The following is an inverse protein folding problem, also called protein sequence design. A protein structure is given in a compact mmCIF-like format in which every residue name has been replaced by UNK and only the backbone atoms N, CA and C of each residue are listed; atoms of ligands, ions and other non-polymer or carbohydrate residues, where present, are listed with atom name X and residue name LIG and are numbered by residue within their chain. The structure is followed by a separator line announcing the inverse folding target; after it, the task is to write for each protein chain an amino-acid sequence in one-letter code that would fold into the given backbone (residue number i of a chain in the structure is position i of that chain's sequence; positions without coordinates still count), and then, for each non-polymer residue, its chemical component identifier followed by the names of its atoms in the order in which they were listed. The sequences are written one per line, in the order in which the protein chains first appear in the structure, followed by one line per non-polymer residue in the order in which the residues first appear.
data_IF_702584085323
#
_entry.id   IF_702584085323
#
_cell.length_a   1.000
_cell.length_b   1.000
_cell.length_c   1.000
_cell.angle_alpha   90.00
_cell.angle_beta   90.00
_cell.angle_gamma   90.00
#
_symmetry.space_group_name_H-M   'P 1'
#
loop_
_entity.id
_entity.type
_entity.pdbx_description
1 polymer ?
#
# COMPACT_ATOMS: atom_id res chain seq x y z
N UNK A 1 -16.20 -0.40 15.99
CA UNK A 1 -14.86 -1.17 15.72
C UNK A 1 -14.31 0.15 15.77
N UNK A 2 -12.84 0.44 15.92
CA UNK A 2 -11.82 1.31 15.54
C UNK A 2 -11.19 0.63 14.50
N UNK A 3 -10.87 1.10 13.31
CA UNK A 3 -10.06 0.22 12.31
C UNK A 3 -9.23 1.52 11.84
N UNK A 4 -7.94 1.13 11.61
CA UNK A 4 -6.72 2.29 11.33
C UNK A 4 -6.31 1.30 10.14
N UNK A 5 -6.53 2.11 8.86
CA UNK A 5 -5.50 1.93 7.54
C UNK A 5 -4.63 2.61 6.51
N UNK A 6 -3.49 1.75 6.57
CA UNK A 6 -2.16 2.46 6.11
C UNK A 6 -2.15 3.08 4.10
N UNK A 7 -2.08 3.94 4.28
CA UNK A 7 -2.06 4.34 2.69
C UNK A 7 -0.67 4.62 2.88
N UNK A 8 0.18 4.50 1.39
CA UNK A 8 1.27 4.98 0.56
C UNK A 8 0.70 5.94 -0.60
N UNK A 9 1.20 7.18 -0.75
CA UNK A 9 1.12 8.01 -1.61
C UNK A 9 2.19 7.20 -2.46
N UNK A 10 2.11 6.39 -3.36
CA UNK A 10 3.19 5.68 -4.22
C UNK A 10 3.56 6.55 -5.47
N UNK A 11 4.61 6.44 -6.04
CA UNK A 11 4.79 6.56 -7.26
C UNK A 11 3.80 6.14 -8.71
N UNK A 12 3.06 7.00 -9.58
CA UNK A 12 2.72 5.93 -10.59
C UNK A 12 3.21 5.49 -11.34
N UNK A 13 3.48 4.21 -11.71
CA UNK A 13 4.31 3.96 -12.01
C UNK A 13 4.06 4.02 -13.46
N UNK A 14 2.59 4.35 -13.88
CA UNK A 14 2.24 4.49 -15.75
C UNK A 14 2.93 5.85 -15.79
N UNK A 15 3.15 6.32 -15.03
CA UNK A 15 3.52 7.96 -15.27
C UNK A 15 5.03 8.81 -14.59
N UNK A 16 5.51 7.73 -14.64
CA UNK A 16 7.33 7.60 -14.25
C UNK A 16 7.68 8.82 -15.34
N UNK A 17 8.50 10.00 -14.94
CA UNK A 17 9.07 11.16 -15.65
C UNK A 17 10.97 10.35 -15.17
N UNK A 18 11.65 10.03 -16.10
CA UNK A 18 12.86 9.86 -15.72
C UNK A 18 13.40 11.07 -17.16
N UNK A 19 14.80 11.00 -16.12
CA UNK A 19 16.25 11.84 -16.82
C UNK A 19 16.81 10.88 -17.82
N UNK A 20 17.42 11.22 -18.52
CA UNK A 20 18.38 11.00 -19.64
C UNK A 20 19.69 9.91 -19.15
N UNK A 21 19.51 9.79 -17.62
CA UNK A 21 20.52 8.91 -17.20
C UNK A 21 19.88 7.48 -16.33
N UNK A 22 18.46 7.59 -16.83
CA UNK A 22 17.32 6.65 -15.97
C UNK A 22 16.93 6.98 -14.72
N UNK A 23 17.26 8.12 -14.23
CA UNK A 23 17.03 8.53 -12.36
C UNK A 23 15.55 9.23 -12.56
N UNK A 24 14.81 8.40 -11.90
CA UNK A 24 13.52 9.11 -11.58
C UNK A 24 13.00 10.59 -11.14
N UNK A 25 12.72 11.54 -11.79
CA UNK A 25 12.01 12.56 -11.24
C UNK A 25 11.10 12.39 -10.15
N UNK A 26 11.58 12.88 -8.88
CA UNK A 26 10.64 11.93 -7.70
C UNK A 26 9.88 13.55 -7.84
N UNK A 27 9.90 14.77 -7.94
CA UNK A 27 9.55 15.83 -7.83
C UNK A 27 8.39 16.04 -9.07
N UNK A 28 8.28 15.17 -9.85
CA UNK A 28 7.51 15.15 -11.30
C UNK A 28 6.72 13.95 -11.89
N UNK A 29 7.12 13.40 -10.97
CA UNK A 29 6.47 11.88 -11.17
C UNK A 29 5.26 11.96 -10.48
N UNK A 30 3.67 11.31 -10.78
CA UNK A 30 2.54 11.85 -10.33
C UNK A 30 2.41 10.81 -9.18
N UNK A 31 2.12 10.95 -7.84
CA UNK A 31 1.38 10.10 -6.72
C UNK A 31 0.20 9.47 -7.48
N UNK A 32 -0.05 8.10 -6.57
CA UNK A 32 -1.45 7.14 -6.56
C UNK A 32 -1.46 6.67 -5.63
N UNK A 33 -2.92 6.17 -5.22
CA UNK A 33 -2.53 5.58 -3.76
C UNK A 33 -2.16 3.96 -4.41
N UNK A 34 -1.81 3.53 -3.56
CA UNK A 34 -0.81 2.05 -4.09
C UNK A 34 -1.98 1.34 -3.94
N UNK A 35 -2.24 0.42 -5.20
CA UNK A 35 -3.24 -0.20 -5.35
C UNK A 35 -3.86 -1.54 -4.33
N UNK A 36 -2.94 -2.53 -3.71
CA UNK A 36 -2.86 -2.86 -2.27
C UNK A 36 -3.54 -2.15 -1.23
N UNK A 37 -3.24 -0.89 -0.96
CA UNK A 37 -3.87 0.02 -0.38
C UNK A 37 -5.45 0.38 -0.55
N UNK A 38 -5.66 0.13 -1.95
CA UNK A 38 -7.03 0.23 -2.13
C UNK A 38 -7.97 -1.02 -1.68
N UNK A 39 -7.37 -2.28 -1.77
CA UNK A 39 -7.83 -3.25 -0.70
C UNK A 39 -7.97 -2.79 0.49
N UNK A 40 -6.85 -2.78 1.06
CA UNK A 40 -7.33 -2.32 2.64
C UNK A 40 -7.75 -0.94 2.57
N UNK A 41 -8.25 -0.55 1.88
CA UNK A 41 -9.15 0.65 2.57
C UNK A 41 -10.56 0.30 2.20
N UNK A 42 -10.80 -0.51 1.50
CA UNK A 42 -12.48 -1.38 0.80
C UNK A 42 -12.60 -2.33 1.74
N UNK A 43 -11.66 -3.05 2.39
CA UNK A 43 -11.93 -3.77 3.55
C UNK A 43 -12.09 -3.43 4.50
N UNK A 44 -11.45 -2.29 4.99
CA UNK A 44 -11.99 -1.81 6.10
C UNK A 44 -13.37 -0.65 6.56
N UNK A 45 -13.43 -0.22 5.36
CA UNK A 45 -14.86 0.06 5.10
C UNK A 45 -15.51 -0.65 5.13
N UNK A 46 -15.04 -2.03 4.61
CA UNK A 46 -16.67 -2.91 4.88
C UNK A 46 -16.86 -3.92 6.32
N UNK A 47 -15.86 -3.87 6.80
CA UNK A 47 -15.49 -4.29 7.96
C UNK A 47 -16.72 -2.87 9.10
N UNK A 48 -16.51 -1.92 8.93
CA UNK A 48 -16.95 -0.27 8.99
C UNK A 48 -18.68 -0.65 9.27
N UNK A 49 -19.12 -0.96 7.91
CA UNK A 49 -20.66 -1.27 7.25
C UNK A 49 -21.26 -2.64 7.98
N UNK A 50 -20.24 -3.24 8.39
CA UNK A 50 -20.67 -4.48 9.09
C UNK A 50 -21.16 -4.43 10.67
N UNK A 51 -19.90 -3.71 10.96
CA UNK A 51 -20.24 -4.10 12.69
C UNK A 51 -19.96 -2.70 13.23
N UNK A 52 -20.39 -1.47 12.87
CA UNK A 52 -19.86 -0.27 12.80
C UNK A 52 -18.83 0.34 13.16
N UNK A 53 -18.76 1.39 13.27
CA UNK A 53 -17.68 1.74 14.20
C UNK A 53 -17.28 2.98 13.20
N UNK A 54 -15.49 3.43 13.44
CA UNK A 54 -14.84 4.44 12.27
C UNK A 54 -13.47 4.01 11.84
N UNK A 55 -13.18 4.41 10.43
CA UNK A 55 -12.00 4.05 9.85
C UNK A 55 -11.31 5.58 9.70
N UNK A 56 -10.33 5.73 10.51
CA UNK A 56 -8.91 6.50 10.21
C UNK A 56 -8.11 6.04 9.30
N UNK A 57 -7.71 6.40 8.41
CA UNK A 57 -6.51 6.59 7.33
C UNK A 57 -5.10 7.07 7.92
N UNK A 58 -3.78 6.38 7.90
CA UNK A 58 -2.76 7.17 8.13
C UNK A 58 -1.56 6.88 6.85
N UNK A 59 -0.89 7.78 7.04
CA UNK A 59 0.02 8.37 5.64
C UNK A 59 0.81 9.33 6.12
N UNK A 60 1.82 8.65 5.72
CA UNK A 60 3.30 9.98 5.27
C UNK A 60 3.38 10.52 3.84
N UNK A 61 3.94 11.47 3.66
CA UNK A 61 4.32 11.64 2.57
C UNK A 61 5.76 11.56 2.52
N UNK A 62 6.45 10.95 1.72
CA UNK A 62 7.84 10.34 1.79
C UNK A 62 8.51 10.61 0.33
N UNK A 63 8.22 11.19 -0.99
CA UNK A 63 8.57 11.58 -2.06
C UNK A 63 8.18 13.23 -1.94
N UNK A 64 9.08 14.24 -2.22
CA UNK A 64 9.59 15.75 -2.32
C UNK A 64 10.22 16.13 -3.44
N UNK A 65 10.02 17.75 -2.75
CA UNK A 65 10.04 18.33 -1.55
C UNK A 65 8.71 18.79 -1.72
N UNK A 66 8.09 18.78 0.21
CA UNK A 66 6.96 18.63 0.40
C UNK A 66 6.11 20.37 0.44
N UNK A 67 6.93 21.43 0.09
CA UNK A 67 6.58 22.46 -0.82
C UNK A 67 6.05 21.86 -2.10
N UNK A 68 5.97 21.23 -2.83
CA UNK A 68 5.93 20.93 -4.10
C UNK A 68 4.68 20.05 -4.22
N UNK A 69 4.91 18.83 -3.33
CA UNK A 69 4.15 17.77 -3.68
C UNK A 69 2.70 17.65 -2.83
N UNK A 70 2.51 18.47 -1.66
CA UNK A 70 1.44 18.82 -0.85
C UNK A 70 0.28 18.79 -0.68
N UNK A 71 0.25 19.35 -2.34
CA UNK A 71 -1.20 19.57 -2.78
C UNK A 71 -1.90 18.10 -4.01
N UNK A 72 -0.78 17.59 -4.39
CA UNK A 72 -0.52 16.49 -4.62
C UNK A 72 -1.50 15.23 -4.18
N UNK A 73 -0.60 15.15 -2.39
CA UNK A 73 -0.59 14.68 -1.79
C UNK A 73 -1.78 14.53 -0.89
N UNK A 74 -2.46 15.46 -0.55
CA UNK A 74 -3.61 16.10 -0.08
C UNK A 74 -4.39 15.82 -0.86
N UNK A 75 -4.75 15.57 -2.13
CA UNK A 75 -5.61 15.14 -3.05
C UNK A 75 -5.52 13.39 -3.07
N UNK A 76 -4.74 13.11 -2.61
CA UNK A 76 -4.82 11.12 -2.70
C UNK A 76 -5.43 11.00 -1.07
N UNK A 77 -5.35 11.39 -0.27
CA UNK A 77 -5.67 11.46 1.20
C UNK A 77 -7.40 12.00 1.07
N UNK A 78 -8.09 13.19 0.34
CA UNK A 78 -9.10 12.85 -0.04
C UNK A 78 -10.11 12.13 -0.84
N UNK A 79 -8.72 11.44 -1.46
CA UNK A 79 -10.02 10.15 -2.52
C UNK A 79 -10.44 8.91 -1.36
N UNK A 80 -9.26 9.12 0.01
CA UNK A 80 -9.41 8.01 0.69
C UNK A 80 -10.94 8.55 1.12
N UNK A 81 -10.90 9.70 1.36
CA UNK A 81 -11.94 9.57 2.47
C UNK A 81 -13.10 9.78 1.40
N UNK A 82 -13.15 9.85 0.18
CA UNK A 82 -14.45 10.15 -0.56
C UNK A 82 -14.79 8.36 -0.64
N UNK A 83 -13.82 7.66 -1.16
CA UNK A 83 -14.05 6.03 -1.01
C UNK A 83 -14.99 5.77 0.22
N UNK A 84 -14.91 6.67 1.63
CA UNK A 84 -15.58 6.12 2.53
C UNK A 84 -15.09 5.89 4.09
N UNK A 85 -13.84 6.42 3.93
CA UNK A 85 -12.71 7.30 5.31
C UNK A 85 -13.43 7.71 6.32
N UNK A 86 -13.56 7.95 7.98
CA UNK A 86 -14.15 9.00 8.72
C UNK A 86 -13.22 10.05 8.73
N UNK A 87 -11.74 10.28 8.43
CA UNK A 87 -10.85 10.82 8.82
C UNK A 87 -9.41 10.14 8.48
N UNK A 88 -8.68 11.44 8.20
CA UNK A 88 -7.27 11.24 7.82
C UNK A 88 -6.27 11.71 9.07
N UNK A 89 -4.99 10.87 9.42
CA UNK A 89 -3.57 11.54 10.07
C UNK A 89 -2.63 11.51 9.38
N UNK A 90 -1.56 12.24 9.12
CA UNK A 90 -1.15 12.44 7.61
C UNK A 90 0.30 13.35 8.55
N UNK A 91 1.70 12.62 8.07
CA UNK A 91 2.52 13.26 8.50
C UNK A 91 3.16 13.83 7.30
N UNK A 92 3.56 15.37 7.58
CA UNK A 92 4.21 16.32 6.10
C UNK A 92 4.75 16.79 6.55
N UNK A 93 6.56 16.32 6.48
CA UNK A 93 8.23 17.26 7.32
C UNK A 93 8.73 16.66 5.94
N UNK A 94 9.37 17.49 5.80
CA UNK A 94 10.71 17.62 4.44
C UNK A 94 12.06 16.55 5.52
N UNK A 95 11.91 16.45 6.58
CA UNK A 95 12.61 15.14 7.12
C UNK A 95 12.15 14.13 6.76
N UNK A 96 11.14 13.62 6.17
CA UNK A 96 10.70 11.81 5.80
C UNK A 96 10.65 12.36 4.06
N UNK A 97 10.73 13.37 3.71
CA UNK A 97 11.65 13.16 2.29
C UNK A 97 12.97 12.23 2.21
N UNK A 98 12.23 10.68 1.41
CA UNK A 98 13.59 10.10 0.94
C UNK A 98 13.58 8.82 2.08
N UNK A 99 12.58 8.93 3.15
CA UNK A 99 12.54 7.93 3.96
C UNK A 99 12.96 6.78 3.96
N UNK A 100 13.82 6.04 4.04
CA UNK A 100 13.74 4.34 4.09
C UNK A 100 12.19 3.82 4.74
N UNK A 101 11.93 2.03 4.11
CA UNK A 101 11.24 1.45 5.09
C UNK A 101 11.02 1.89 6.62
N UNK A 102 11.79 1.37 7.04
CA UNK A 102 12.27 1.11 8.56
C UNK A 102 11.53 2.87 9.08
N UNK A 103 12.16 4.15 8.46
CA UNK A 103 11.96 5.16 9.03
C UNK A 103 10.58 5.50 8.83
N UNK A 104 9.73 5.42 7.60
CA UNK A 104 8.60 5.37 7.72
C UNK A 104 7.73 4.49 8.49
N UNK A 105 7.63 3.48 8.83
CA UNK A 105 7.19 2.15 9.80
C UNK A 105 7.03 3.17 11.75
N UNK A 106 8.35 3.62 11.67
CA UNK A 106 9.15 4.31 13.03
C UNK A 106 8.09 5.34 13.14
N UNK A 107 7.88 6.30 11.86
CA UNK A 107 6.91 7.46 12.53
C UNK A 107 5.44 7.39 12.31
N UNK A 108 5.02 5.79 11.86
CA UNK A 108 3.51 5.52 11.68
C UNK A 108 2.77 5.26 12.58
N UNK A 109 3.62 3.92 13.17
CA UNK A 109 3.93 3.83 14.45
C UNK A 109 3.76 4.27 15.92
N UNK A 110 4.68 5.96 15.92
CA UNK A 110 4.22 7.08 16.71
C UNK A 110 3.36 7.92 16.67
N UNK A 111 2.94 8.05 15.26
CA UNK A 111 1.75 8.73 14.97
C UNK A 111 0.65 7.35 15.44
N UNK A 112 0.30 6.16 15.08
CA UNK A 112 -0.61 5.96 15.77
C UNK A 112 -0.71 5.32 17.36
N UNK A 113 -0.28 5.51 17.99
CA UNK A 113 0.53 5.25 19.13
C UNK A 113 -0.26 6.72 20.13
N UNK A 114 0.01 8.00 19.69
CA UNK A 114 -0.21 9.25 19.80
C UNK A 114 -1.75 9.45 19.32
N UNK A 115 -2.50 9.18 18.42
CA UNK A 115 -3.79 9.04 17.69
C UNK A 115 -4.52 7.91 18.74
N UNK A 116 -4.23 6.89 19.35
CA UNK A 116 -4.74 5.80 20.41
C UNK A 116 -4.79 4.57 19.53
N UNK A 117 -5.56 3.90 20.56
CA UNK A 117 -5.54 2.33 20.07
C UNK A 117 -6.67 2.15 18.95
N UNK A 118 -6.46 0.81 18.15
CA UNK A 118 -7.18 0.38 17.60
C UNK A 118 -7.73 -1.19 17.44
N UNK A 119 -8.98 -1.78 17.07
CA UNK A 119 -9.54 -2.57 17.13
C UNK A 119 -8.44 -3.53 15.65
N UNK A 120 -8.28 -2.85 14.47
CA UNK A 120 -8.11 -3.75 13.54
C UNK A 120 -6.84 -2.84 12.86
N UNK A 121 -5.62 -3.42 11.99
CA UNK A 121 -4.79 -2.13 11.88
C UNK A 121 -4.77 -3.11 10.23
N UNK A 122 -5.09 -2.56 9.10
CA UNK A 122 -5.41 -2.76 7.78
C UNK A 122 -4.28 -2.17 6.46
N UNK A 123 -3.62 -2.91 6.37
CA UNK A 123 -2.50 -2.27 5.24
C UNK A 123 -3.17 -3.39 4.11
N UNK A 124 -2.18 -3.02 2.74
CA UNK A 124 -1.81 -3.18 1.47
C UNK A 124 -0.20 -4.43 1.64
N UNK A 125 -0.65 -5.54 1.02
CA UNK A 125 0.91 -6.27 1.21
C UNK A 125 2.12 -5.66 0.73
N UNK A 126 1.98 -4.59 0.10
CA UNK A 126 2.93 -3.91 -0.67
C UNK A 126 2.82 -2.68 -0.86
N UNK A 127 3.85 -2.22 -1.25
CA UNK A 127 3.61 -0.77 -2.17
C UNK A 127 4.18 -1.38 -4.19
N UNK A 128 3.24 -0.37 -4.85
CA UNK A 128 3.71 -0.54 -5.78
C UNK A 128 5.13 -0.19 -6.47
N UNK A 129 5.38 0.88 -6.00
CA UNK A 129 6.55 1.35 -6.17
C UNK A 129 8.08 0.50 -5.92
N UNK A 130 7.48 -0.06 -4.47
CA UNK A 130 9.01 -0.48 -4.06
C UNK A 130 8.77 -1.94 -3.29
N UNK A 131 7.60 -2.39 -3.03
CA UNK A 131 7.31 -3.73 -3.12
C UNK A 131 8.06 -4.79 -2.14
N UNK A 132 8.12 -3.79 -0.99
CA UNK A 132 9.02 -4.34 -0.08
C UNK A 132 8.56 -5.22 0.65
N UNK A 133 6.93 -5.52 1.01
CA UNK A 133 6.90 -6.13 1.56
C UNK A 133 7.13 -6.20 3.60
N UNK A 134 7.00 -5.25 4.02
CA UNK A 134 7.79 -5.10 5.19
C UNK A 134 6.57 -4.39 6.28
N UNK A 135 5.89 -3.95 5.67
CA UNK A 135 5.40 -2.61 6.67
C UNK A 135 4.72 -2.99 7.63
N UNK A 136 3.58 -4.07 7.62
CA UNK A 136 2.93 -5.19 8.43
C UNK A 136 4.06 -5.30 9.53
N UNK A 137 4.62 -6.38 9.33
CA UNK A 137 5.87 -7.00 9.99
C UNK A 137 6.75 -5.87 11.16
N UNK A 138 7.27 -4.93 10.59
CA UNK A 138 8.03 -3.60 10.96
C UNK A 138 6.94 -2.89 12.00
N UNK A 139 5.97 -2.81 11.88
CA UNK A 139 4.93 -1.85 12.34
C UNK A 139 4.47 -3.06 13.80
N UNK A 140 3.92 -4.00 13.44
CA UNK A 140 3.78 -5.28 14.40
C UNK A 140 4.72 -5.36 15.31
N UNK A 141 6.01 -5.44 15.46
CA UNK A 141 7.44 -5.43 16.12
C UNK A 141 7.16 -3.71 17.21
N UNK A 142 7.30 -2.67 16.66
CA UNK A 142 6.97 -1.34 17.11
C UNK A 142 5.53 -0.89 17.82
N UNK A 143 4.54 -1.27 17.67
CA UNK A 143 3.47 -0.86 18.59
C UNK A 143 3.02 -2.54 19.44
N UNK A 144 3.61 -3.34 19.24
CA UNK A 144 3.45 -4.77 19.86
C UNK A 144 1.80 -5.24 19.82
N UNK A 145 1.54 -5.64 18.68
CA UNK A 145 0.10 -6.08 17.55
C UNK A 145 0.97 -7.50 16.88
N UNK A 146 -0.01 -8.34 16.90
CA UNK A 146 0.21 -9.47 16.33
C UNK A 146 0.11 -8.99 14.90
N UNK A 147 0.67 -9.45 13.87
CA UNK A 147 0.57 -9.32 12.35
C UNK A 147 0.10 -10.77 11.20
N UNK A 148 -0.95 -10.84 10.75
CA UNK A 148 -0.94 -11.70 9.64
C UNK A 148 -0.67 -10.70 8.62
N UNK A 149 0.46 -11.73 7.54
CA UNK A 149 0.54 -11.34 6.01
C UNK A 149 -0.29 -12.25 5.08
N UNK A 150 -0.37 -11.38 3.66
CA UNK A 150 -0.86 -11.74 2.64
C UNK A 150 -2.69 -12.93 2.87
N UNK A 151 -3.12 -11.77 3.65
CA UNK A 151 -4.75 -12.15 3.91
C UNK A 151 -5.45 -11.60 2.58
N UNK A 152 -6.60 -12.94 1.95
CA UNK A 152 -7.11 -13.48 1.25
C UNK A 152 -8.63 -12.61 1.78
N UNK A 153 -9.04 -13.40 2.85
CA UNK A 153 -10.58 -13.17 3.31
C UNK A 153 -9.84 -13.04 4.82
N UNK A 154 -10.77 -12.16 5.71
CA UNK A 154 -10.92 -11.38 7.11
C UNK A 154 -12.96 -12.16 7.39
N UNK A 155 -12.33 -12.83 8.27
CA UNK A 155 -14.32 -13.45 9.32
C UNK A 155 -13.92 -12.87 11.15
N UNK A 156 -14.67 -12.53 11.02
CA UNK A 156 -14.50 -11.55 12.43
C UNK A 156 -16.03 -12.22 13.01
N UNK A 157 -16.14 -12.65 14.15
CA UNK A 157 -16.59 -13.41 15.13
C UNK A 157 -16.20 -13.18 16.45
N UNK A 158 -17.39 -11.98 17.06
CA UNK A 158 -16.92 -10.93 18.41
C UNK A 158 -15.52 -10.54 18.43
N UNK A 159 -15.08 -11.08 19.21
CA UNK A 159 -13.90 -10.96 19.45
C UNK A 159 -12.24 -11.95 18.73
N UNK A 160 -13.05 -13.09 18.51
CA UNK A 160 -12.32 -13.99 17.13
C UNK A 160 -12.18 -13.27 16.35
N UNK A 161 -11.23 -13.44 15.17
CA UNK A 161 -10.96 -13.10 14.10
C UNK A 161 -10.28 -14.33 13.28
N UNK A 162 -10.81 -15.40 12.13
CA UNK A 162 -10.08 -16.08 11.62
C UNK A 162 -9.28 -15.24 10.22
N UNK A 163 -8.49 -15.54 9.58
CA UNK A 163 -7.37 -14.82 8.97
C UNK A 163 -7.00 -15.89 7.79
N UNK A 164 -7.46 -15.99 6.41
CA UNK A 164 -6.92 -16.91 5.60
C UNK A 164 -6.13 -15.82 4.90
N UNK A 165 -4.90 -16.80 4.68
CA UNK A 165 -3.54 -15.88 4.84
C UNK A 165 -3.31 -17.08 3.27
N UNK A 166 -3.10 -16.23 2.20
CA UNK A 166 -2.31 -17.25 1.02
C UNK A 166 -0.52 -17.23 0.89
N UNK A 167 -0.63 -18.22 0.35
CA UNK A 167 0.69 -19.20 0.19
C UNK A 167 0.95 -19.78 -0.29
N UNK A 168 0.71 -19.62 -1.84
CA UNK A 168 1.03 -19.82 -3.05
C UNK A 168 -0.05 -21.29 -3.29
N UNK A 169 0.69 -22.41 -2.70
CA UNK A 169 0.44 -23.96 -2.56
C UNK A 169 -0.43 -24.02 -1.58
N UNK A 170 -0.88 -23.30 -0.54
CA UNK A 170 -1.95 -23.66 0.88
C UNK A 170 -2.12 -21.97 1.02
N UNK A 171 -3.76 -22.38 1.56
CA UNK A 171 -4.35 -21.29 2.26
C UNK A 171 -4.53 -21.73 3.97
N UNK A 172 -3.81 -21.31 4.76
CA UNK A 172 -3.37 -21.25 6.36
C UNK A 172 -4.63 -20.41 6.96
N UNK A 173 -5.58 -21.26 7.30
CA UNK A 173 -6.90 -20.57 8.25
C UNK A 173 -5.96 -19.99 10.01
N UNK A 174 -6.00 -19.36 9.99
CA UNK A 174 -5.30 -18.74 11.17
C UNK A 174 -6.56 -17.80 12.51
N UNK A 175 -6.48 -19.05 13.54
CA UNK A 175 -7.42 -17.65 14.21
C UNK A 175 -6.42 -17.13 15.43
N UNK A 176 -6.93 -15.79 15.61
CA UNK A 176 -6.47 -14.64 16.57
C UNK A 176 -7.68 -13.70 17.26
N UNK A 177 -7.19 -12.95 17.57
CA UNK A 177 -8.03 -12.00 18.70
C UNK A 177 -7.62 -10.48 17.91
N UNK A 178 -8.77 -10.19 18.67
CA UNK A 178 -8.76 -8.23 18.69
C UNK A 178 -7.59 -7.94 19.55
N UNK A 179 -6.29 -7.02 19.03
CA UNK A 179 -5.97 -6.22 18.20
C UNK A 179 -5.15 -7.02 17.35
N UNK A 180 -5.29 -7.03 15.76
CA UNK A 180 -4.66 -7.11 14.95
C UNK A 180 -3.70 -6.12 14.05
N UNK A 181 -2.70 -6.92 13.49
CA UNK A 181 -2.30 -5.94 12.38
C UNK A 181 -2.66 -7.02 10.62
N UNK A 182 -3.19 -6.92 9.94
CA UNK A 182 -3.40 -7.82 8.80
C UNK A 182 -2.90 -6.69 7.36
N UNK A 183 -2.22 -7.69 6.60
CA UNK A 183 -1.99 -7.28 5.97
C UNK A 183 -2.74 -8.02 4.68
N UNK A 184 -3.30 -7.32 4.01
CA UNK A 184 -4.12 -7.77 2.55
C UNK A 184 -3.37 -7.95 0.82
N UNK A 185 -3.75 -8.95 0.39
CA UNK A 185 -3.46 -8.96 -1.19
C UNK A 185 -4.37 -8.42 -1.74
N UNK A 186 -3.91 -8.61 -2.91
CA UNK A 186 -5.07 -7.95 -4.46
C UNK A 186 -6.59 -8.38 -4.51
N UNK A 187 -6.80 -9.91 -3.85
CA UNK A 187 -7.79 -11.07 -4.42
C UNK A 187 -8.79 -10.78 -2.82
N UNK A 188 -8.77 -10.46 -2.24
CA UNK A 188 -9.33 -9.82 -0.86
C UNK A 188 -10.88 -9.14 -1.17
N UNK A 189 -10.76 -8.05 -2.53
CA UNK A 189 -11.67 -7.33 -2.92
C UNK A 189 -11.90 -6.77 -3.46
N UNK A 190 -12.44 -6.20 -4.55
CA UNK A 190 -12.42 -4.95 -5.61
C UNK A 190 -13.00 -3.77 -4.70
N UNK A 191 -12.13 -2.82 -4.98
CA UNK A 191 -12.28 -1.66 -4.49
C UNK A 191 -13.33 -0.70 -4.87
N UNK A 192 -14.29 0.08 -4.32
CA UNK A 192 -15.48 0.91 -4.76
C UNK A 192 -14.54 1.95 -5.24
N UNK A 193 -15.49 2.56 -6.05
CA UNK A 193 -14.96 4.09 -6.91
C UNK A 193 -16.20 5.01 -5.54
N UNK A 194 -15.70 6.10 -5.61
CA UNK A 194 -16.57 7.41 -4.95
C UNK A 194 -17.73 7.32 -6.03
N UNK A 195 -18.38 8.11 -5.62
CA UNK A 195 -19.62 8.66 -6.08
C UNK A 195 -19.35 10.60 -5.91
N UNK A 196 -19.85 11.12 -7.03
CA UNK A 196 -19.80 12.33 -7.07
C UNK A 196 -20.31 12.94 -5.51
N UNK A 197 -21.12 12.85 -4.96
CA UNK A 197 -21.77 12.89 -3.87
C UNK A 197 -20.53 12.84 -2.78
N UNK A 198 -20.33 11.70 -2.57
CA UNK A 198 -18.61 11.49 -1.55
C UNK A 198 -17.93 12.17 -1.84
N UNK A 199 -17.48 12.66 -2.97
CA UNK A 199 -16.17 13.49 -3.68
C UNK A 199 -16.16 14.87 -2.79
N UNK A 200 -17.94 15.36 -2.90
CA UNK A 200 -18.06 16.87 -2.05
C UNK A 200 -18.20 16.67 -0.81
N UNK A 201 -18.75 15.48 -0.39
CA UNK A 201 -18.13 15.19 1.33
C UNK A 201 -17.21 15.32 1.78
N UNK A 202 -16.20 14.54 1.15
CA UNK A 202 -15.05 14.40 1.46
C UNK A 202 -14.27 15.76 1.87
N UNK A 203 -15.15 16.80 1.30
CA UNK A 203 -13.98 17.83 1.95
C UNK A 203 -14.24 18.42 2.95
N UNK A 204 -15.32 17.58 3.75
CA UNK A 204 -15.48 18.56 4.97
C UNK A 204 -14.88 17.57 5.89
N UNK A 205 -14.59 16.46 5.76
CA UNK A 205 -14.12 15.37 6.67
C UNK A 205 -12.22 15.75 7.08
N UNK A 206 -11.83 15.56 8.16
CA UNK A 206 -10.96 16.11 9.15
C UNK A 206 -10.08 15.02 8.54
N UNK A 207 -8.55 15.98 8.13
CA UNK A 207 -7.31 15.91 7.88
C UNK A 207 -6.18 16.25 8.97
N UNK A 208 -5.47 15.42 9.61
CA UNK A 208 -5.03 15.72 10.83
C UNK A 208 -3.81 15.94 10.44
N UNK A 209 -2.94 16.69 10.20
CA UNK A 209 -1.63 17.26 9.93
C UNK A 209 -0.20 17.03 11.50
N UNK A 210 0.94 15.97 11.11
CA UNK A 210 1.47 16.03 11.86
C UNK A 210 2.61 16.26 11.41
N UNK A 211 4.10 17.01 12.40
CA UNK A 211 5.27 17.07 11.99
C UNK A 211 6.05 15.82 12.89
N UNK A 212 7.40 15.48 12.47
CA UNK A 212 8.23 14.69 12.76
C UNK A 212 8.60 14.95 14.32
N UNK A 213 8.61 16.49 14.66
CA UNK A 213 8.53 16.74 16.17
C UNK A 213 7.88 16.31 16.78
N UNK A 214 6.12 16.51 16.50
CA UNK A 214 5.39 16.17 17.15
C UNK A 214 4.79 14.57 17.40
N UNK A 215 6.29 13.73 16.37
CA UNK A 215 6.26 12.48 17.07
C UNK A 215 7.56 12.09 17.64
N UNK A 216 8.08 12.96 18.35
CA UNK A 216 9.15 12.47 18.97
C UNK A 216 10.67 11.73 18.03
N UNK A 217 10.48 12.37 16.89
CA UNK A 217 11.24 11.28 16.31
C UNK A 217 12.84 11.26 15.89
N UNK A 218 13.71 10.25 15.90
CA UNK A 218 15.35 10.63 15.48
C UNK A 218 15.46 11.42 14.13
N UNK A 219 16.20 11.92 14.14
CA UNK A 219 17.38 12.25 13.03
C UNK A 219 17.50 11.08 11.98
N UNK A 220 16.82 11.40 10.72
CA UNK A 220 17.23 10.33 9.84
C UNK A 220 18.30 10.98 8.97
N UNK A 221 19.26 10.14 8.75
CA UNK A 221 20.50 10.00 7.41
C UNK A 221 19.65 9.63 5.98
N UNK A 222 18.94 10.65 5.69
CA UNK A 222 18.29 10.06 4.48
C UNK A 222 18.96 10.68 2.98
N UNK A 223 19.42 9.43 2.16
CA UNK A 223 19.97 9.75 0.83
C UNK A 223 19.62 9.12 0.17
N UNK A 224 18.71 8.98 -0.93
CA UNK A 224 18.04 7.79 -1.44
C UNK A 224 17.78 8.40 -3.35
N UNK A 225 18.61 7.54 -4.10
CA UNK A 225 18.32 7.92 -5.49
C UNK A 225 17.69 6.84 -5.86
N UNK A 226 16.40 6.79 -6.79
CA UNK A 226 15.67 6.09 -7.41
C UNK A 226 16.04 6.12 -8.65
N UNK A 227 16.62 4.65 -9.34
CA UNK A 227 16.72 4.55 -10.96
C UNK A 227 15.72 3.25 -11.22
N UNK A 228 15.16 3.63 -12.73
CA UNK A 228 14.59 2.19 -13.34
C UNK A 228 15.68 1.83 -13.86
N UNK A 229 15.71 0.13 -13.79
CA UNK A 229 16.35 -0.41 -14.67
C UNK A 229 15.59 -1.07 -16.17
N UNK A 230 16.65 -0.79 -16.44
CA UNK A 230 16.47 -1.31 -18.23
C UNK A 230 16.05 -2.30 -18.34
N UNK A 231 14.53 -2.73 -18.88
CA UNK A 231 14.50 -4.18 -18.75
C UNK A 231 14.15 -4.61 -20.18
N UNK A 232 15.40 -4.87 -20.94
CA UNK A 232 15.43 -5.02 -22.18
C UNK A 232 14.19 -6.51 -22.47
N UNK A 233 13.22 -6.28 -23.25
CA UNK A 233 11.84 -7.43 -23.53
C UNK A 233 12.52 -7.77 -25.24
N UNK A 234 12.82 -9.01 -25.31
CA UNK A 234 12.80 -9.66 -26.55
C UNK A 234 11.81 -9.13 -27.86
N UNK A 235 10.57 -9.06 -27.18
CA UNK A 235 9.50 -9.08 -27.78
C UNK A 235 8.79 -10.12 -28.72
N UNK A 236 9.02 -11.42 -29.05
CA UNK A 236 9.10 -12.64 -30.28
C UNK A 236 7.73 -12.98 -29.93
N UNK A 237 7.05 -12.70 -31.49
CA UNK A 237 6.15 -13.16 -31.56
C UNK A 237 5.66 -14.20 -32.62
N UNK A 238 5.56 -15.59 -32.01
CA UNK A 238 5.45 -16.94 -32.08
C UNK A 238 4.44 -17.17 -33.48
N UNK A 239 4.57 -17.05 -34.73
CA UNK A 239 3.39 -16.91 -35.93
C UNK A 239 3.35 -18.33 -36.80
N UNK A 240 2.30 -18.99 -36.94
CA UNK A 240 2.27 -20.18 -37.60
C UNK A 240 0.65 -20.61 -37.74
N UNK A 241 0.37 -21.53 -38.88
CA UNK A 241 -0.33 -21.77 -39.74
C UNK A 241 -1.96 -22.45 -38.71
N UNK A 242 -1.38 -22.86 -37.71
CA UNK A 242 -2.38 -23.63 -36.74
C UNK A 242 -1.64 -23.53 -35.30
N UNK A 243 -2.23 -23.76 -34.39
CA UNK A 243 -2.23 -23.83 -32.78
C UNK A 243 -0.79 -24.97 -32.51
N UNK A 244 -0.82 -25.84 -33.17
CA UNK A 244 0.18 -27.15 -33.38
C UNK A 244 1.60 -26.77 -33.65
N UNK A 245 1.24 -26.01 -34.86
CA UNK A 245 3.01 -25.23 -35.30
C UNK A 245 3.15 -24.13 -34.45
N UNK A 246 2.57 -23.52 -33.56
CA UNK A 246 2.69 -21.92 -32.78
C UNK A 246 3.21 -22.94 -31.39
N UNK A 247 2.32 -23.71 -30.78
CA UNK A 247 3.32 -24.37 -29.60
C UNK A 247 4.28 -25.13 -29.84
N UNK A 248 4.99 -25.97 -31.15
CA UNK A 248 5.95 -26.34 -31.16
C UNK A 248 7.31 -25.21 -30.99
N UNK A 249 6.81 -24.30 -31.88
CA UNK A 249 7.74 -23.13 -32.06
C UNK A 249 8.12 -22.38 -30.77
N UNK A 250 6.84 -22.32 -29.93
CA UNK A 250 7.04 -21.29 -28.30
C UNK A 250 7.97 -22.49 -27.60
N UNK A 251 7.23 -23.51 -27.64
CA UNK A 251 8.17 -25.08 -26.89
C UNK A 251 9.69 -24.96 -27.17
N UNK A 252 10.05 -24.49 -28.17
CA UNK A 252 11.45 -24.86 -29.15
C UNK A 252 12.84 -23.62 -28.09
N UNK A 253 11.32 -22.21 -28.47
CA UNK A 253 11.97 -21.19 -28.03
C UNK A 253 12.11 -20.93 -26.91
N UNK A 254 11.59 -21.81 -25.82
CA UNK A 254 11.49 -21.90 -24.29
C UNK A 254 12.82 -22.31 -24.24
N UNK A 255 13.14 -23.18 -24.68
CA UNK A 255 14.04 -24.65 -24.74
C UNK A 255 15.38 -23.84 -25.34
N UNK A 256 15.59 -23.07 -26.34
CA UNK A 256 16.85 -21.86 -26.74
C UNK A 256 17.05 -21.23 -25.80
N UNK A 257 16.43 -20.62 -25.24
CA UNK A 257 16.32 -19.74 -24.30
C UNK A 257 16.85 -19.69 -22.72
N UNK A 258 16.74 -21.29 -22.57
CA UNK A 258 17.23 -21.76 -21.06
C UNK A 258 15.91 -21.51 -20.23
N UNK A 259 14.59 -21.47 -21.10
CA UNK A 259 13.45 -20.88 -19.79
C UNK A 259 12.77 -22.07 -19.42
N UNK A 260 12.70 -23.43 -20.40
CA UNK A 260 11.90 -24.26 -20.19
C UNK A 260 13.29 -25.61 -20.47
N UNK A 261 13.28 -26.65 -19.23
CA UNK A 261 14.70 -27.67 -19.34
C UNK A 261 13.27 -28.47 -19.33
N UNK A 262 14.07 -29.62 -20.59
CA UNK A 262 13.00 -30.92 -20.57
C UNK A 262 13.95 -31.96 -20.16
#
# INVERSE_FOLDING_TARGET
MNIAVFIKASLNLNLIKVDSSGIVNLEETALAISEYDKNALEEGIRIKEKFGGKVSVFSALTYGPVSKRQADYERIIRETLAIGADEAHIILDEKLVGASNFEVSLALANLVKKVGAFDIYITGEASMDTSSYQFASRLSSLINVPAITFVRKIEIQEKDVLLYRDLEDEIQIIKTSLPVIVSVTGEINQPRLPTLKQILQSKTKPIFKYSVTDLELPKFDLSKEIRILPVSRKNIFVEGKNLEEISEKLIKYLIDEGVLKI
#
